data_IF_012722583916
#
_entry.id   IF_012722583916
#
_cell.length_a   1.000
_cell.length_b   1.000
_cell.length_c   1.000
_cell.angle_alpha   90.00
_cell.angle_beta   90.00
_cell.angle_gamma   90.00
#
_symmetry.space_group_name_H-M   'P 1'
#
loop_
_entity.id
_entity.type
_entity.pdbx_description
1 polymer ?
#
# COMPACT_ATOMS: atom_id res chain seq x y z
N UNK A 1 -28.28 22.46 -4.31
CA UNK A 1 -27.39 21.53 -3.72
C UNK A 1 -25.85 21.53 -4.51
N UNK A 2 -25.35 22.35 -3.97
CA UNK A 2 -23.54 22.49 -4.13
C UNK A 2 -22.61 21.56 -4.67
N UNK A 3 -22.92 21.22 -5.90
CA UNK A 3 -22.09 19.67 -6.66
C UNK A 3 -20.62 20.34 -5.95
N UNK A 4 -20.15 19.27 -5.47
CA UNK A 4 -18.75 19.11 -4.92
C UNK A 4 -18.01 18.76 -5.79
N UNK A 5 -16.88 19.92 -6.50
CA UNK A 5 -16.34 19.33 -7.34
C UNK A 5 -15.00 18.45 -7.25
N UNK A 6 -14.59 17.78 -8.23
CA UNK A 6 -14.00 16.69 -7.94
C UNK A 6 -12.62 17.13 -8.40
N UNK A 7 -11.60 17.16 -7.89
CA UNK A 7 -10.25 17.62 -8.35
C UNK A 7 -9.81 16.65 -9.30
N UNK A 8 -9.76 16.37 -10.12
CA UNK A 8 -9.24 15.27 -11.20
C UNK A 8 -7.73 15.25 -11.20
N UNK A 9 -6.86 15.89 -11.12
CA UNK A 9 -5.23 16.57 -11.09
C UNK A 9 -5.01 15.33 -9.92
N UNK A 10 -5.48 15.28 -8.61
CA UNK A 10 -4.98 14.60 -7.32
C UNK A 10 -5.50 13.45 -7.58
N UNK A 11 -6.95 12.60 -7.56
CA UNK A 11 -7.14 11.97 -8.28
C UNK A 11 -5.85 10.70 -9.17
N UNK A 12 -5.83 11.55 -10.36
CA UNK A 12 -4.95 11.35 -11.40
C UNK A 12 -3.46 10.77 -10.92
N UNK A 13 -2.81 12.09 -9.90
CA UNK A 13 -1.57 11.76 -9.30
C UNK A 13 -1.98 9.99 -8.25
N UNK A 14 -2.95 10.15 -7.33
CA UNK A 14 -3.25 8.91 -7.08
C UNK A 14 -3.19 7.79 -7.39
N UNK A 15 -3.48 7.81 -8.50
CA UNK A 15 -3.56 6.72 -9.69
C UNK A 15 -1.93 6.46 -10.07
N UNK A 16 -1.41 7.22 -10.27
CA UNK A 16 0.11 7.22 -10.75
C UNK A 16 0.63 6.75 -9.37
N UNK A 17 0.35 7.05 -8.41
CA UNK A 17 1.49 6.98 -6.77
C UNK A 17 0.93 5.10 -6.51
N UNK A 18 -0.18 4.95 -6.78
CA UNK A 18 -0.72 3.31 -6.57
C UNK A 18 0.20 2.38 -7.71
N UNK A 19 0.02 3.10 -8.81
CA UNK A 19 1.16 2.13 -9.88
C UNK A 19 2.60 1.82 -9.30
N UNK A 20 3.16 3.52 -9.21
CA UNK A 20 4.78 2.95 -8.47
C UNK A 20 4.89 2.22 -7.01
N UNK A 21 4.00 2.21 -6.49
CA UNK A 21 4.12 1.26 -5.17
C UNK A 21 3.79 -0.04 -5.72
N UNK A 22 3.05 -0.42 -6.93
CA UNK A 22 2.68 -1.45 -7.26
C UNK A 22 4.32 -2.01 -8.12
N UNK A 23 4.68 -1.53 -8.68
CA UNK A 23 5.97 -1.70 -9.57
C UNK A 23 7.39 -1.32 -8.21
N UNK A 24 7.25 -0.97 -7.38
CA UNK A 24 8.24 -1.13 -6.33
C UNK A 24 8.26 -1.92 -5.58
N UNK A 25 6.99 -2.79 -4.97
CA UNK A 25 7.05 -4.44 -4.25
C UNK A 25 7.25 -5.32 -5.29
N UNK A 26 6.91 -5.19 -7.04
CA UNK A 26 6.97 -6.67 -7.99
C UNK A 26 8.10 -6.49 -7.93
N UNK A 27 9.36 -5.08 -7.81
CA UNK A 27 10.94 -4.89 -8.09
C UNK A 27 11.76 -5.46 -6.72
N UNK A 28 11.30 -4.95 -5.51
CA UNK A 28 11.85 -5.78 -4.18
C UNK A 28 11.45 -6.23 -3.30
N UNK A 29 10.11 -7.18 -3.61
CA UNK A 29 10.15 -8.02 -3.34
C UNK A 29 9.32 -9.56 -3.70
N UNK A 30 9.00 -8.90 -4.99
CA UNK A 30 8.79 -9.98 -6.20
C UNK A 30 10.12 -10.70 -7.18
N UNK A 31 9.87 -11.23 -8.47
CA UNK A 31 10.23 -12.47 -8.76
C UNK A 31 11.67 -12.10 -9.76
N UNK A 32 11.93 -10.57 -9.47
CA UNK A 32 13.24 -10.71 -10.26
C UNK A 32 14.42 -11.04 -8.89
N UNK A 33 14.89 -12.04 -8.86
CA UNK A 33 16.09 -11.98 -7.91
C UNK A 33 16.77 -10.89 -7.64
N UNK A 34 17.56 -10.32 -6.92
CA UNK A 34 18.46 -9.85 -6.49
C UNK A 34 19.39 -10.37 -6.53
N UNK A 35 19.95 -10.94 -7.99
CA UNK A 35 21.49 -11.09 -8.77
C UNK A 35 22.59 -10.11 -7.56
N UNK A 36 23.41 -10.94 -7.52
CA UNK A 36 24.57 -10.37 -6.08
C UNK A 36 24.39 -8.82 -6.42
N UNK A 37 24.57 -8.27 -5.53
CA UNK A 37 25.59 -7.04 -5.36
C UNK A 37 26.79 -7.04 -6.61
N UNK A 38 26.46 -5.66 -7.49
CA UNK A 38 27.70 -5.32 -7.73
C UNK A 38 28.51 -5.88 -8.57
N UNK A 39 28.15 -6.44 -10.45
CA UNK A 39 28.17 -6.99 -11.13
C UNK A 39 28.17 -5.99 -12.42
N UNK A 40 28.85 -4.89 -12.59
CA UNK A 40 28.98 -3.98 -13.76
C UNK A 40 29.31 -5.17 -14.63
N UNK A 41 28.45 -5.67 -15.53
CA UNK A 41 28.56 -6.18 -16.71
C UNK A 41 27.92 -5.36 -17.82
N UNK A 42 29.24 -4.87 -18.64
CA UNK A 42 29.01 -3.17 -18.88
C UNK A 42 28.20 -3.17 -20.42
N UNK A 43 27.92 -3.92 -21.10
CA UNK A 43 27.14 -3.77 -22.63
C UNK A 43 25.86 -3.74 -22.43
N UNK A 44 24.51 -4.83 -21.75
CA UNK A 44 23.60 -4.63 -22.10
C UNK A 44 22.11 -4.14 -20.87
N UNK A 45 23.31 -4.30 -19.52
CA UNK A 45 22.03 -4.20 -18.86
C UNK A 45 21.98 -3.00 -18.32
N UNK A 46 22.37 -1.73 -17.96
CA UNK A 46 22.43 -0.67 -17.54
C UNK A 46 21.28 0.21 -17.22
N UNK A 47 20.31 0.31 -18.75
CA UNK A 47 18.64 0.68 -18.59
C UNK A 47 17.93 0.21 -18.38
N UNK A 48 18.28 -1.52 -17.88
CA UNK A 48 17.31 -1.81 -16.69
C UNK A 48 17.23 -1.93 -15.56
N UNK A 49 18.91 -1.84 -15.17
CA UNK A 49 19.33 -2.06 -13.89
C UNK A 49 19.34 -0.55 -13.46
N UNK A 50 19.10 0.24 -14.13
CA UNK A 50 18.98 2.05 -13.99
C UNK A 50 17.11 2.17 -13.76
N UNK A 51 16.32 1.45 -14.45
CA UNK A 51 15.18 1.58 -14.21
C UNK A 51 14.40 0.61 -12.99
N UNK A 52 15.13 -0.40 -12.44
CA UNK A 52 14.22 -1.03 -11.45
C UNK A 52 15.45 -0.32 -10.54
N UNK A 53 16.46 0.58 -10.06
CA UNK A 53 16.98 1.49 -9.46
C UNK A 53 16.24 2.34 -9.18
N UNK A 54 15.31 3.34 -9.93
CA UNK A 54 14.95 3.90 -10.06
C UNK A 54 13.37 3.83 -9.51
N UNK A 55 12.62 2.70 -9.73
CA UNK A 55 11.63 2.31 -9.38
C UNK A 55 11.88 1.45 -7.64
N UNK A 56 13.15 1.14 -7.19
CA UNK A 56 13.38 0.86 -6.31
C UNK A 56 13.11 2.08 -5.22
N UNK A 57 13.73 3.15 -5.45
CA UNK A 57 13.86 4.31 -5.02
C UNK A 57 12.93 4.96 -4.75
N UNK A 58 12.07 5.17 -6.15
CA UNK A 58 10.51 5.79 -6.00
C UNK A 58 9.67 5.65 -5.03
N UNK A 59 9.81 4.31 -5.12
CA UNK A 59 8.27 3.54 -4.21
C UNK A 59 7.94 4.00 -3.01
N UNK A 60 8.85 4.16 -2.28
CA UNK A 60 8.94 5.22 -0.90
C UNK A 60 8.53 5.92 -0.74
N UNK A 61 9.11 6.98 -1.86
CA UNK A 61 8.82 8.42 -2.10
C UNK A 61 6.84 8.08 -2.73
N UNK A 62 6.22 7.65 -3.02
CA UNK A 62 5.19 7.44 -3.92
C UNK A 62 4.23 7.24 -3.07
N UNK A 63 4.74 5.86 -1.67
CA UNK A 63 3.82 5.99 -0.62
C UNK A 63 3.83 7.14 -0.07
N UNK A 64 4.57 7.96 0.65
CA UNK A 64 4.60 9.51 1.29
C UNK A 64 3.45 10.16 0.62
N UNK A 65 3.86 10.52 -0.93
CA UNK A 65 3.29 11.25 -1.83
C UNK A 65 1.54 10.81 -1.79
N UNK A 66 1.12 9.93 -1.55
CA UNK A 66 -0.16 8.96 -1.49
C UNK A 66 -0.99 9.36 0.06
N UNK A 67 -0.27 8.59 1.00
CA UNK A 67 -0.46 9.37 1.97
C UNK A 67 -0.78 10.49 2.40
N UNK A 68 0.10 11.47 2.16
CA UNK A 68 -0.22 13.01 2.07
C UNK A 68 -1.57 13.47 1.38
N UNK A 69 -1.45 13.01 0.27
CA UNK A 69 -2.86 13.65 -0.22
C UNK A 69 -4.27 13.02 0.32
N UNK A 70 -3.93 11.51 0.82
CA UNK A 70 -5.30 10.76 1.38
C UNK A 70 -5.82 11.92 2.62
N UNK A 71 -4.69 12.12 3.34
CA UNK A 71 -4.64 12.62 4.56
C UNK A 71 -5.64 14.15 3.94
N UNK A 72 -4.73 15.16 3.10
CA UNK A 72 -5.67 16.32 2.77
C UNK A 72 -6.95 15.91 2.67
N UNK A 73 -7.37 14.88 2.08
CA UNK A 73 -8.80 15.38 1.90
C UNK A 73 -9.69 14.50 2.69
N UNK A 74 -9.13 13.59 3.50
CA UNK A 74 -9.52 13.49 4.62
C UNK A 74 -9.56 14.80 5.70
N UNK A 75 -8.77 15.42 6.33
CA UNK A 75 -8.88 16.86 7.15
C UNK A 75 -10.24 17.57 6.32
N UNK A 76 -10.31 18.13 5.16
CA UNK A 76 -11.02 18.62 4.48
C UNK A 76 -12.32 17.88 4.48
N UNK A 77 -12.98 16.74 5.07
CA UNK A 77 -14.20 16.26 5.28
C UNK A 77 -15.00 15.95 6.50
N UNK A 78 -16.22 16.71 6.52
CA UNK A 78 -16.97 17.07 7.78
C UNK A 78 -16.69 15.26 8.64
N UNK A 79 -16.33 15.23 9.42
CA UNK A 79 -15.90 14.27 10.72
C UNK A 79 -17.32 13.69 10.95
N UNK A 80 -17.25 12.22 11.14
CA UNK A 80 -18.72 11.55 11.17
C UNK A 80 -18.17 9.98 11.72
N UNK A 81 -18.41 9.57 12.98
CA UNK A 81 -17.99 8.48 13.59
C UNK A 81 -18.05 7.23 12.61
N UNK A 82 -19.28 7.49 12.62
CA UNK A 82 -19.86 6.22 12.11
C UNK A 82 -19.38 5.78 9.94
N UNK A 83 -19.08 6.89 8.90
CA UNK A 83 -18.47 6.80 8.04
C UNK A 83 -17.26 6.67 8.33
N UNK A 84 -16.28 7.08 9.51
CA UNK A 84 -14.96 6.56 9.94
C UNK A 84 -14.86 4.92 9.96
N UNK A 85 -15.59 4.68 11.23
CA UNK A 85 -15.66 3.15 11.33
C UNK A 85 -15.99 2.33 10.58
N UNK A 86 -16.68 2.66 9.48
CA UNK A 86 -17.34 1.77 8.18
C UNK A 86 -16.22 1.57 7.71
N UNK A 87 -15.33 2.81 7.22
CA UNK A 87 -14.16 2.92 6.44
C UNK A 87 -12.90 1.50 7.11
N UNK A 88 -12.79 1.75 8.31
CA UNK A 88 -12.11 0.84 8.49
C UNK A 88 -12.23 -0.38 8.89
N UNK A 89 -14.01 -1.05 9.26
CA UNK A 89 -14.47 -2.00 9.03
C UNK A 89 -13.90 -2.54 7.38
N UNK A 90 -14.31 -1.74 6.24
CA UNK A 90 -14.17 -2.41 5.30
C UNK A 90 -12.59 -2.29 4.31
N UNK A 91 -11.54 -1.54 5.47
CA UNK A 91 -10.25 -1.80 4.99
C UNK A 91 -9.71 -3.11 5.42
N UNK A 92 -10.13 -3.59 7.09
CA UNK A 92 -9.85 -4.86 7.78
C UNK A 92 -11.14 -5.38 6.83
N UNK A 93 -11.99 -6.08 6.30
CA UNK A 93 -12.53 -7.17 5.79
C UNK A 93 -11.87 -7.19 4.23
N UNK A 94 -11.33 -5.67 3.31
CA UNK A 94 -10.54 -6.11 2.65
C UNK A 94 -9.28 -6.82 2.60
N UNK A 95 -8.21 -6.66 3.64
CA UNK A 95 -6.77 -7.33 4.01
C UNK A 95 -7.39 -8.72 4.77
N UNK A 96 -8.11 -8.74 5.11
CA UNK A 96 -8.75 -10.58 5.40
C UNK A 96 -9.04 -11.33 4.57
N UNK A 97 -9.93 -10.90 3.28
CA UNK A 97 -10.45 -11.34 2.18
C UNK A 97 -9.20 -11.74 1.14
N UNK A 98 -8.56 -10.39 0.91
CA UNK A 98 -7.22 -10.61 0.32
C UNK A 98 -5.93 -12.11 0.58
N UNK A 99 -6.04 -11.68 1.81
CA UNK A 99 -5.29 -12.45 2.55
C UNK A 99 -5.09 -13.84 2.25
N UNK A 100 -6.25 -14.43 2.80
CA UNK A 100 -7.02 -15.66 2.59
C UNK A 100 -7.19 -16.12 1.18
N UNK A 101 -7.80 -15.21 0.31
CA UNK A 101 -7.95 -15.64 -1.13
C UNK A 101 -6.56 -16.14 -1.57
N UNK A 102 -5.28 -15.59 -2.09
CA UNK A 102 -4.07 -15.33 -2.42
C UNK A 102 -3.25 -16.82 -1.76
N UNK A 103 -3.64 -16.86 -0.86
CA UNK A 103 -3.22 -17.84 0.16
C UNK A 103 -3.63 -18.75 -0.01
N UNK A 104 -4.95 -19.16 -0.57
CA UNK A 104 -5.69 -20.20 -0.60
C UNK A 104 -5.49 -20.38 -1.86
N UNK A 105 -5.11 -19.50 -3.10
CA UNK A 105 -5.02 -19.83 -4.24
C UNK A 105 -3.47 -20.54 -4.63
N UNK A 106 -2.59 -19.53 -3.87
CA UNK A 106 -0.83 -20.32 -3.36
C UNK A 106 -0.96 -21.29 -3.68
N UNK A 107 -1.63 -22.10 -2.38
CA UNK A 107 -1.53 -23.30 -2.08
C UNK A 107 -2.30 -24.35 -2.99
N UNK A 108 -3.30 -23.81 -3.59
CA UNK A 108 -3.71 -25.02 -4.11
C UNK A 108 -2.95 -25.30 -5.65
N UNK A 109 -1.96 -24.61 -6.05
CA UNK A 109 -1.71 -24.34 -7.06
C UNK A 109 -0.08 -24.96 -6.75
N UNK A 110 0.02 -25.43 -5.36
CA UNK A 110 1.40 -25.43 -4.91
C UNK A 110 2.44 -24.35 -5.48
N UNK A 111 2.21 -22.86 -5.21
CA UNK A 111 3.24 -22.15 -5.85
C UNK A 111 3.96 -22.30 -4.68
N UNK A 112 4.31 -22.76 -3.23
CA UNK A 112 4.81 -22.13 -2.08
C UNK A 112 4.95 -23.06 -1.27
N UNK A 113 6.19 -23.72 -0.57
CA UNK A 113 5.79 -24.62 0.39
C UNK A 113 5.12 -24.42 1.65
N UNK A 114 4.18 -24.61 1.71
CA UNK A 114 3.43 -24.57 2.94
C UNK A 114 3.90 -24.91 4.27
N UNK A 115 4.08 -23.50 4.78
CA UNK A 115 4.82 -23.68 6.63
C UNK A 115 3.93 -23.29 7.30
N UNK A 116 4.15 -23.35 8.30
CA UNK A 116 3.02 -23.39 9.65
C UNK A 116 2.65 -21.74 9.66
N UNK A 117 3.91 -20.95 9.89
CA UNK A 117 3.98 -19.82 9.66
C UNK A 117 3.07 -19.08 9.17
N UNK A 118 3.40 -19.36 8.04
CA UNK A 118 2.71 -19.36 6.54
C UNK A 118 0.98 -19.08 6.59
N UNK A 119 0.69 -20.05 7.20
CA UNK A 119 -1.08 -20.45 7.30
C UNK A 119 -1.32 -19.11 8.59
N UNK A 120 -0.54 -19.47 9.38
CA UNK A 120 -0.89 -17.95 10.82
C UNK A 120 -0.30 -16.90 10.24
N UNK A 121 0.32 -16.43 8.98
CA UNK A 121 0.50 -15.27 8.35
C UNK A 121 -0.92 -14.60 7.60
N UNK A 122 -1.42 -15.81 7.06
CA UNK A 122 -2.36 -15.46 6.20
C UNK A 122 -3.53 -15.29 7.21
N UNK A 123 -3.89 -16.16 8.31
CA UNK A 123 -4.86 -15.56 8.64
C UNK A 123 -5.01 -14.47 9.87
N UNK A 124 -3.55 -14.13 10.31
CA UNK A 124 -3.46 -12.98 11.50
C UNK A 124 -2.52 -11.96 10.56
N UNK A 125 -3.44 -11.48 9.40
CA UNK A 125 -1.96 -10.56 8.72
C UNK A 125 -1.69 -9.57 9.09
N UNK A 126 -2.16 -8.76 10.79
CA UNK A 126 -2.27 -7.78 11.13
C UNK A 126 -0.86 -8.17 11.91
N UNK A 127 -0.29 -9.25 12.76
CA UNK A 127 0.54 -9.62 13.47
C UNK A 127 1.30 -9.59 12.96
N UNK A 128 1.81 -10.26 11.95
CA UNK A 128 3.26 -10.72 11.32
C UNK A 128 3.50 -9.65 10.09
N UNK A 129 2.93 -8.41 10.44
CA UNK A 129 3.46 -7.38 9.78
C UNK A 129 3.62 -7.40 8.07
N UNK A 130 2.80 -8.67 7.96
CA UNK A 130 2.63 -8.72 6.44
C UNK A 130 2.12 -7.73 5.70
N UNK A 131 1.52 -6.91 6.09
CA UNK A 131 0.93 -5.79 5.50
C UNK A 131 1.18 -4.59 6.08
N UNK A 132 2.41 -4.09 6.42
CA UNK A 132 3.09 -3.08 6.94
C UNK A 132 1.81 -1.66 6.98
N UNK A 133 2.19 -1.54 5.41
CA UNK A 133 1.31 -0.34 4.75
C UNK A 133 -0.16 -0.18 5.71
N UNK A 134 -1.15 -1.22 5.55
CA UNK A 134 -2.60 -1.15 6.28
C UNK A 134 -2.76 -1.04 7.98
N UNK A 135 -1.56 -1.47 8.67
CA UNK A 135 -1.68 -0.93 9.76
C UNK A 135 -1.36 0.78 10.26
N UNK A 136 -0.19 1.22 9.52
CA UNK A 136 0.00 2.28 9.25
C UNK A 136 -1.53 3.14 8.59
N UNK A 137 -1.90 3.02 7.77
CA UNK A 137 -2.94 3.65 7.37
C UNK A 137 -4.33 3.26 8.46
N UNK A 138 -4.38 2.69 9.10
CA UNK A 138 -5.57 2.33 10.02
C UNK A 138 -4.63 3.13 11.30
N UNK A 139 -3.61 3.78 11.94
CA UNK A 139 -3.10 4.40 12.45
C UNK A 139 -3.55 5.81 12.17
N UNK A 140 -3.25 6.01 11.04
CA UNK A 140 -3.68 7.63 9.99
C UNK A 140 -5.59 7.60 10.42
N UNK A 141 -6.02 6.62 10.83
CA UNK A 141 -7.67 7.24 10.85
C UNK A 141 -7.97 7.15 12.09
N UNK A 142 -6.98 6.80 13.18
CA UNK A 142 -7.29 6.91 14.43
C UNK A 142 -6.39 7.85 14.66
N UNK A 143 -5.98 8.73 14.22
CA UNK A 143 -5.43 10.39 14.61
C UNK A 143 -6.14 11.21 13.90
N UNK A 144 -7.21 11.15 12.98
CA UNK A 144 -7.89 11.73 11.75
C UNK A 144 -8.99 12.40 13.15
N UNK A 145 -9.53 11.79 14.18
CA UNK A 145 -10.59 12.70 14.61
C UNK A 145 -9.53 14.05 15.42
N UNK A 146 -8.72 13.46 16.06
CA UNK A 146 -8.10 14.55 16.54
C UNK A 146 -7.37 15.78 15.78
N UNK A 147 -7.11 15.50 14.57
CA UNK A 147 -6.90 16.24 13.81
C UNK A 147 -7.59 17.30 13.04
N UNK A 148 -8.88 16.66 12.94
CA UNK A 148 -10.14 17.72 12.44
C UNK A 148 -10.98 18.83 13.72
N UNK A 149 -10.64 18.53 15.06
CA UNK A 149 -10.94 19.02 16.47
C UNK A 149 -10.22 20.74 16.22
N UNK A 150 -9.13 20.44 16.00
CA UNK A 150 -8.04 21.22 15.82
C UNK A 150 -8.43 22.34 14.58
N UNK A 151 -8.73 21.67 13.61
CA UNK A 151 -9.34 22.79 12.07
C UNK A 151 -10.55 23.28 12.70
N UNK A 152 -11.40 23.38 13.26
CA UNK A 152 -12.90 23.67 13.25
C UNK A 152 -12.94 24.78 15.11
N UNK A 153 -11.55 24.79 15.58
CA UNK A 153 -11.38 26.35 16.59
C UNK A 153 -11.14 26.99 15.88
#
# INVERSE_FOLDING_TARGET
MTVKERNSNFEFLRIIMMLLIVFHHSIVHGIIPQGPKLIINLNKIWIHDFICSCFAMFGKMAVDVFVMISGFFLVKSCFNYKKMFSKILRLVAQVYFYSLLIFSIASHWHWIPIKTMDVLAAIFPFFYNTYWFAIDYLLLYLVYPYTVSYTHL
#
